data_IF_443586960379
#
_entry.id   IF_443586960379
#
_cell.length_a   1.000
_cell.length_b   1.000
_cell.length_c   1.000
_cell.angle_alpha   90.00
_cell.angle_beta   90.00
_cell.angle_gamma   90.00
#
_symmetry.space_group_name_H-M   'P 1'
#
loop_
_entity.id
_entity.type
_entity.pdbx_description
1 polymer ?
#
# COMPACT_ATOMS: atom_id res chain seq x y z
N UNK A 1 -97.50 26.37 0.71
CA UNK A 1 -97.24 25.06 1.54
C UNK A 1 -96.64 24.27 1.31
N UNK A 2 -95.85 23.80 1.90
CA UNK A 2 -95.35 24.23 3.90
C UNK A 2 -94.01 24.31 3.76
N UNK A 3 -93.18 25.17 4.77
CA UNK A 3 -92.28 25.16 5.26
C UNK A 3 -91.83 24.49 6.69
N UNK A 4 -90.51 23.93 6.59
CA UNK A 4 -89.82 23.58 7.80
C UNK A 4 -88.75 23.75 8.05
N UNK A 5 -88.46 24.77 9.16
CA UNK A 5 -87.22 25.59 9.56
C UNK A 5 -86.30 24.05 10.42
N UNK A 6 -85.37 25.39 10.81
CA UNK A 6 -84.27 24.64 12.24
C UNK A 6 -83.18 23.72 11.79
N UNK A 7 -82.05 23.51 12.08
CA UNK A 7 -81.18 24.27 13.43
C UNK A 7 -79.60 24.54 13.37
N UNK A 8 -79.37 25.53 14.03
CA UNK A 8 -78.67 26.59 14.86
C UNK A 8 -78.00 26.00 15.40
N UNK A 9 -75.70 25.49 15.42
CA UNK A 9 -75.61 25.66 16.44
C UNK A 9 -74.32 24.49 16.20
N UNK A 10 -73.22 24.36 16.30
CA UNK A 10 -71.94 25.80 16.93
C UNK A 10 -70.62 25.23 16.38
N UNK A 11 -69.48 26.25 16.89
CA UNK A 11 -68.11 26.59 16.35
C UNK A 11 -67.46 25.28 17.38
N UNK A 12 -65.88 25.00 16.95
CA UNK A 12 -64.86 26.02 17.08
C UNK A 12 -63.74 25.58 16.59
N UNK A 13 -62.61 26.64 16.20
CA UNK A 13 -61.10 26.73 15.88
C UNK A 13 -60.27 25.97 15.56
N UNK A 14 -59.74 25.85 14.58
CA UNK A 14 -58.74 25.07 14.89
C UNK A 14 -56.98 25.90 13.69
N UNK A 15 -55.88 26.45 14.31
CA UNK A 15 -54.90 26.48 13.77
C UNK A 15 -54.40 26.59 11.94
N UNK A 16 -53.89 27.74 12.21
CA UNK A 16 -52.67 27.63 11.03
C UNK A 16 -51.46 26.72 11.47
N UNK A 17 -50.57 25.84 10.73
CA UNK A 17 -49.47 25.74 11.15
C UNK A 17 -48.79 26.90 10.20
N UNK A 18 -47.65 27.22 10.78
CA UNK A 18 -46.50 28.28 9.68
C UNK A 18 -45.43 26.80 9.37
N UNK A 19 -45.86 26.85 8.15
CA UNK A 19 -44.19 25.86 7.19
C UNK A 19 -43.47 26.60 6.87
N UNK A 20 -42.07 26.26 8.34
CA UNK A 20 -40.93 26.83 8.03
C UNK A 20 -40.28 25.56 7.59
N UNK A 21 -39.43 26.01 6.20
CA UNK A 21 -38.89 25.42 5.26
C UNK A 21 -37.52 25.44 5.57
N UNK A 22 -37.26 24.65 6.59
CA UNK A 22 -35.42 24.33 6.84
C UNK A 22 -35.02 23.73 5.34
N UNK A 23 -34.52 24.84 4.66
CA UNK A 23 -32.84 24.19 3.54
C UNK A 23 -31.86 23.06 4.59
N UNK A 24 -32.34 21.82 4.69
CA UNK A 24 -30.86 21.42 5.08
C UNK A 24 -29.89 21.39 4.06
N UNK A 25 -29.26 21.64 4.08
CA UNK A 25 -27.70 21.81 3.35
C UNK A 25 -26.59 20.32 3.24
N UNK A 26 -27.18 19.54 2.75
CA UNK A 26 -26.65 18.27 2.69
C UNK A 26 -25.56 18.61 2.16
N UNK A 27 -24.87 18.35 3.43
CA UNK A 27 -22.96 18.68 3.07
C UNK A 27 -22.79 17.35 1.67
N UNK A 28 -22.63 17.66 0.61
CA UNK A 28 -21.92 17.39 -0.83
C UNK A 28 -21.05 16.63 -0.19
N UNK A 29 -20.78 15.53 0.36
CA UNK A 29 -19.65 14.90 0.27
C UNK A 29 -18.80 14.33 -1.06
N UNK A 30 -18.06 15.02 -1.12
CA UNK A 30 -17.39 14.74 -1.85
C UNK A 30 -16.38 13.56 -1.85
N UNK A 31 -16.54 12.59 -2.59
CA UNK A 31 -15.78 11.42 -2.96
C UNK A 31 -14.08 11.88 -2.99
N UNK A 32 -13.83 11.81 -1.70
CA UNK A 32 -12.61 12.07 -1.82
C UNK A 32 -11.80 10.92 -3.02
N UNK A 33 -11.02 11.35 -3.64
CA UNK A 33 -10.44 10.67 -4.90
C UNK A 33 -9.51 9.71 -3.96
N UNK A 34 -9.75 8.19 -3.36
CA UNK A 34 -8.47 7.62 -3.05
C UNK A 34 -7.97 7.80 -4.07
N UNK A 35 -6.56 7.53 -3.54
CA UNK A 35 -5.14 7.51 -4.23
C UNK A 35 -5.19 6.71 -5.23
N UNK A 36 -5.19 6.45 -6.41
CA UNK A 36 -5.29 5.16 -7.29
C UNK A 36 -4.33 4.52 -7.00
N UNK A 37 -5.19 3.43 -6.03
CA UNK A 37 -4.47 1.90 -6.04
C UNK A 37 -3.90 1.43 -7.17
N UNK A 38 -2.62 0.91 -6.39
CA UNK A 38 -1.92 -0.50 -7.27
C UNK A 38 -3.09 -1.21 -8.09
N UNK A 39 -3.04 -0.71 -9.88
CA UNK A 39 -4.23 -1.50 -10.73
C UNK A 39 -3.19 -2.32 -10.88
N UNK A 40 -3.56 -3.79 -10.75
CA UNK A 40 -2.74 -4.77 -11.40
C UNK A 40 -3.76 -5.46 -12.48
N UNK A 41 -3.09 -5.57 -14.05
CA UNK A 41 -3.51 -6.07 -14.96
C UNK A 41 -4.28 -7.94 -14.83
N UNK A 42 -5.34 -7.93 -14.91
CA UNK A 42 -5.66 -9.20 -15.22
C UNK A 42 -4.93 -10.48 -15.97
N UNK A 43 -4.40 -11.18 -15.13
CA UNK A 43 -3.86 -12.22 -15.92
C UNK A 43 -4.01 -13.23 -16.72
N UNK A 44 -5.42 -13.25 -16.95
CA UNK A 44 -6.54 -13.66 -18.24
C UNK A 44 -7.19 -15.48 -17.17
N UNK A 45 -6.60 -15.56 -16.32
CA UNK A 45 -6.83 -16.06 -15.05
C UNK A 45 -8.16 -15.69 -14.40
N UNK A 46 -8.82 -14.88 -14.07
CA UNK A 46 -9.25 -14.02 -13.34
C UNK A 46 -8.05 -13.88 -11.74
N UNK A 47 -7.23 -13.03 -11.99
CA UNK A 47 -6.42 -12.80 -10.86
C UNK A 47 -5.39 -11.97 -11.30
N UNK A 48 -4.85 -11.31 -10.22
CA UNK A 48 -3.40 -10.45 -11.17
C UNK A 48 -2.15 -11.47 -10.62
N UNK A 49 -0.84 -11.16 -11.30
CA UNK A 49 0.45 -11.22 -11.19
C UNK A 49 0.46 -10.25 -9.66
N UNK A 50 1.61 -10.71 -8.76
CA UNK A 50 1.87 -10.92 -7.41
C UNK A 50 3.52 -10.82 -7.08
N UNK A 51 4.35 -9.26 -7.02
CA UNK A 51 3.65 -8.11 -7.10
C UNK A 51 3.73 -7.74 -8.63
N UNK A 52 2.93 -6.51 -8.83
CA UNK A 52 2.11 -6.33 -10.38
C UNK A 52 3.42 -5.61 -10.54
N UNK A 53 3.60 -6.09 -11.87
CA UNK A 53 4.99 -5.57 -12.59
C UNK A 53 4.60 -4.18 -13.36
N UNK A 54 4.37 -3.34 -12.85
CA UNK A 54 4.34 -1.82 -13.37
C UNK A 54 5.52 -1.14 -13.59
N UNK A 55 5.59 -1.05 -14.86
CA UNK A 55 6.86 -0.87 -15.67
C UNK A 55 6.58 1.22 -15.21
N UNK A 56 5.77 1.50 -14.79
CA UNK A 56 5.53 3.54 -14.53
C UNK A 56 5.89 3.04 -12.52
N UNK A 57 5.64 2.38 -11.98
CA UNK A 57 6.35 2.29 -10.69
C UNK A 57 4.95 2.68 -9.83
N UNK A 58 3.75 2.33 -10.36
CA UNK A 58 2.46 2.50 -9.81
C UNK A 58 1.96 1.66 -8.33
N UNK A 59 3.17 0.26 -8.65
CA UNK A 59 2.79 -0.25 -7.38
C UNK A 59 4.27 -0.21 -6.50
N UNK A 60 3.85 0.49 -5.22
CA UNK A 60 4.88 1.16 -4.44
C UNK A 60 4.95 0.81 -2.97
N UNK A 61 5.55 -0.19 -2.35
CA UNK A 61 5.31 -0.20 -0.97
C UNK A 61 6.22 0.79 0.11
N UNK A 62 5.61 1.53 0.56
CA UNK A 62 6.30 2.48 1.61
C UNK A 62 6.42 2.37 3.16
N UNK A 63 7.65 2.14 3.80
CA UNK A 63 7.99 2.06 5.22
C UNK A 63 8.83 2.94 5.70
N UNK A 64 9.16 2.95 6.34
CA UNK A 64 10.61 3.47 7.29
C UNK A 64 11.42 2.67 8.25
N UNK A 65 12.38 2.57 8.15
CA UNK A 65 13.68 2.15 9.21
C UNK A 65 14.63 2.69 9.68
N UNK A 66 15.74 1.76 9.94
CA UNK A 66 16.97 3.12 10.44
C UNK A 66 18.50 2.24 10.48
N UNK A 67 19.32 2.83 10.62
CA UNK A 67 20.98 2.40 11.32
C UNK A 67 21.20 3.09 12.44
N UNK A 68 21.47 2.11 13.18
CA UNK A 68 21.79 2.26 14.73
C UNK A 68 22.92 1.61 15.24
N UNK A 69 22.96 0.20 15.13
CA UNK A 69 24.05 -0.11 15.25
C UNK A 69 25.48 0.41 14.52
N UNK A 70 26.44 -0.03 15.01
CA UNK A 70 28.15 1.25 14.17
C UNK A 70 27.61 1.93 14.19
N UNK A 71 26.84 2.90 15.00
CA UNK A 71 27.36 4.48 14.95
C UNK A 71 26.83 4.83 16.63
N UNK A 72 27.66 6.32 16.68
CA UNK A 72 28.01 6.42 18.25
C UNK A 72 26.68 6.62 18.97
N UNK A 73 26.75 6.14 20.43
CA UNK A 73 25.79 6.55 21.32
C UNK A 73 24.48 7.92 20.92
N UNK A 74 23.15 7.70 20.80
CA UNK A 74 22.25 8.39 20.23
C UNK A 74 22.61 9.52 18.89
N UNK A 75 23.17 8.52 18.39
CA UNK A 75 22.96 8.99 16.71
C UNK A 75 22.17 8.00 15.41
N UNK A 76 21.47 8.26 14.52
CA UNK A 76 20.63 7.61 14.15
C UNK A 76 20.84 8.00 12.69
N UNK A 77 20.61 6.91 11.57
CA UNK A 77 20.23 7.30 10.41
C UNK A 77 18.82 6.45 10.02
N UNK A 78 17.86 7.60 10.26
CA UNK A 78 16.69 7.72 9.64
C UNK A 78 16.69 7.65 7.96
N UNK A 79 15.96 6.36 7.98
CA UNK A 79 15.13 5.61 6.94
C UNK A 79 13.94 6.27 6.32
N UNK A 80 13.65 6.65 5.22
CA UNK A 80 12.51 6.62 4.57
C UNK A 80 12.72 5.33 3.17
N UNK A 81 11.96 4.59 3.72
CA UNK A 81 12.26 3.20 2.24
C UNK A 81 10.98 3.24 1.69
N UNK A 82 11.50 2.69 0.36
CA UNK A 82 10.07 2.05 -0.48
C UNK A 82 10.67 1.00 -1.52
N UNK A 83 9.80 -0.06 -1.50
CA UNK A 83 10.05 -1.39 -2.40
C UNK A 83 9.64 -0.79 -3.75
N UNK A 84 9.81 -0.40 -4.99
CA UNK A 84 8.81 -0.73 -6.07
C UNK A 84 9.89 -1.05 -7.23
N UNK A 85 9.45 -0.50 -8.64
CA UNK A 85 9.89 -1.16 -9.76
C UNK A 85 9.88 -2.31 -10.13
N UNK A 86 8.89 -3.13 -10.06
CA UNK A 86 8.49 -4.61 -10.07
C UNK A 86 9.19 -4.97 -10.87
N UNK A 87 9.81 -5.63 -11.62
CA UNK A 87 10.53 -6.38 -13.00
C UNK A 87 10.33 -7.50 -12.80
N UNK A 88 10.61 -8.44 -14.39
CA UNK A 88 10.83 -9.99 -13.93
C UNK A 88 10.18 -10.69 -13.22
N UNK A 89 8.76 -10.65 -12.85
CA UNK A 89 7.68 -11.02 -11.76
C UNK A 89 8.07 -12.33 -12.32
N UNK A 90 8.39 -13.50 -12.18
CA UNK A 90 7.55 -14.47 -12.55
C UNK A 90 6.89 -15.28 -11.67
N UNK A 91 5.47 -15.86 -11.76
CA UNK A 91 4.79 -16.46 -10.83
C UNK A 91 4.48 -18.03 -11.10
N UNK A 92 4.72 -18.93 -9.97
CA UNK A 92 4.17 -20.50 -10.91
C UNK A 92 3.74 -21.16 -9.46
N UNK A 93 2.95 -22.46 -9.52
CA UNK A 93 2.54 -22.72 -9.00
C UNK A 93 3.52 -23.49 -7.64
N UNK A 94 3.37 -23.62 -6.14
CA UNK A 94 4.33 -24.21 -5.34
C UNK A 94 4.26 -22.82 -4.07
N UNK A 95 5.45 -22.91 -3.68
CA UNK A 95 6.10 -22.03 -2.20
C UNK A 95 5.42 -22.72 -0.94
N UNK A 96 6.03 -22.14 0.26
CA UNK A 96 5.99 -22.55 1.63
C UNK A 96 4.10 -21.84 2.24
N UNK A 97 3.32 -21.81 1.25
CA UNK A 97 1.90 -21.57 1.57
C UNK A 97 0.82 -22.13 0.47
N UNK A 98 1.44 -23.02 -0.09
CA UNK A 98 0.89 -24.25 -0.86
C UNK A 98 -0.26 -23.13 -2.24
N UNK A 99 0.27 -21.78 -2.55
CA UNK A 99 -1.07 -21.20 -3.68
C UNK A 99 0.64 -21.31 -4.59
N UNK A 100 1.28 -20.06 -4.74
CA UNK A 100 2.12 -19.92 -6.14
C UNK A 100 3.20 -19.16 -5.03
N UNK A 101 4.38 -19.62 -6.02
CA UNK A 101 5.83 -18.34 -5.52
C UNK A 101 5.66 -17.57 -6.80
N UNK A 102 6.06 -16.11 -6.11
CA UNK A 102 6.39 -14.89 -7.07
C UNK A 102 7.88 -14.93 -7.18
N UNK A 103 9.06 -15.42 -8.13
CA UNK A 103 10.11 -14.78 -8.00
C UNK A 103 10.09 -13.33 -8.57
N UNK A 104 11.01 -12.41 -8.44
CA UNK A 104 10.61 -10.57 -8.63
C UNK A 104 12.27 -10.21 -8.53
N UNK A 105 12.68 -9.31 -9.46
CA UNK A 105 13.46 -7.87 -9.42
C UNK A 105 12.64 -6.51 -8.67
N UNK A 106 13.50 -6.17 -8.08
CA UNK A 106 12.74 -4.62 -7.91
C UNK A 106 13.79 -3.30 -7.44
N UNK A 107 13.62 -2.39 -6.99
CA UNK A 107 14.36 -1.05 -5.88
C UNK A 107 14.00 -1.00 -4.91
N UNK A 108 15.06 -1.13 -4.29
CA UNK A 108 15.08 -0.29 -2.62
C UNK A 108 15.80 0.84 -2.53
N UNK A 109 14.37 1.81 -2.64
CA UNK A 109 15.10 3.25 -2.99
C UNK A 109 15.05 3.95 -0.92
N UNK A 110 15.96 4.37 -0.46
CA UNK A 110 15.90 4.84 0.88
C UNK A 110 16.72 6.67 0.66
N UNK A 111 15.46 7.23 1.14
CA UNK A 111 15.98 8.45 1.69
C UNK A 111 16.46 8.58 3.17
N UNK A 112 18.03 9.15 3.42
CA UNK A 112 18.35 8.67 4.22
C UNK A 112 18.29 10.18 5.24
N UNK A 113 18.76 10.42 6.29
CA UNK A 113 19.06 11.67 7.43
C UNK A 113 19.44 10.85 8.49
N UNK A 114 20.39 11.27 8.85
CA UNK A 114 21.45 11.60 9.99
C UNK A 114 21.05 12.10 10.86
N UNK A 115 20.77 11.82 12.51
CA UNK A 115 20.78 12.62 13.92
C UNK A 115 21.99 12.78 14.23
N UNK A 116 22.43 13.04 15.78
CA UNK A 116 22.78 12.95 16.86
C UNK A 116 24.17 13.86 15.98
N UNK A 117 25.24 13.06 16.02
CA UNK A 117 26.82 12.98 15.08
C UNK A 117 26.57 13.31 13.71
N UNK A 118 25.63 12.96 13.21
CA UNK A 118 25.29 13.11 12.03
C UNK A 118 24.28 13.51 11.39
N UNK A 119 24.41 14.78 12.19
CA UNK A 119 23.55 16.45 12.05
C UNK A 119 23.61 16.51 10.19
N UNK A 120 23.13 16.57 9.49
CA UNK A 120 23.13 17.35 8.21
C UNK A 120 23.77 15.80 7.16
N UNK A 121 23.91 14.99 7.92
CA UNK A 121 24.25 13.72 6.65
C UNK A 121 22.31 13.27 6.39
N UNK A 122 22.24 13.61 4.64
CA UNK A 122 21.78 13.33 3.58
C UNK A 122 21.89 12.56 2.80
N UNK A 123 21.38 11.36 2.58
CA UNK A 123 21.63 10.54 0.91
C UNK A 123 20.59 10.14 0.70
N UNK A 124 20.46 10.05 -0.44
CA UNK A 124 19.19 9.41 -1.47
C UNK A 124 19.88 8.35 -2.14
N UNK A 125 19.72 6.56 -1.50
CA UNK A 125 20.41 5.29 -2.15
C UNK A 125 19.11 4.60 -2.91
N UNK A 126 19.60 4.02 -3.83
CA UNK A 126 18.62 3.30 -4.93
C UNK A 126 19.73 1.93 -4.84
N UNK A 127 19.10 0.30 -3.72
CA UNK A 127 19.78 -0.52 -3.82
C UNK A 127 18.91 -1.03 -4.84
N UNK A 128 19.68 -2.17 -5.99
CA UNK A 128 18.96 -2.32 -6.91
C UNK A 128 18.76 -3.92 -6.44
N UNK A 129 17.47 -4.97 -6.48
CA UNK A 129 17.21 -6.16 -5.96
C UNK A 129 17.00 -6.98 -7.23
N UNK A 130 17.90 -7.35 -7.93
CA UNK A 130 18.04 -8.20 -8.98
C UNK A 130 18.60 -9.61 -9.17
N UNK A 131 18.35 -10.11 -10.27
CA UNK A 131 18.24 -11.36 -10.41
C UNK A 131 17.85 -12.51 -9.54
N UNK A 132 16.87 -12.32 -9.74
CA UNK A 132 15.89 -13.30 -9.26
C UNK A 132 15.72 -13.78 -8.08
N UNK A 133 16.53 -13.29 -7.42
CA UNK A 133 16.73 -13.45 -5.95
C UNK A 133 15.73 -13.35 -5.07
N UNK A 134 14.94 -12.68 -5.06
CA UNK A 134 13.71 -12.04 -3.87
C UNK A 134 12.95 -13.22 -4.39
N UNK A 135 11.97 -13.27 -3.43
CA UNK A 135 10.96 -14.11 -3.63
C UNK A 135 9.76 -14.06 -2.52
N UNK A 136 8.32 -13.88 -3.14
CA UNK A 136 7.22 -14.38 -1.55
C UNK A 136 6.68 -15.55 -2.48
N UNK A 137 6.00 -16.48 -1.22
CA UNK A 137 5.22 -17.25 -1.24
C UNK A 137 3.94 -16.81 -0.94
N UNK A 138 2.60 -17.06 -1.50
CA UNK A 138 1.02 -16.66 -1.53
C UNK A 138 0.58 -17.71 -1.19
N UNK A 139 -0.41 -17.62 -0.17
CA UNK A 139 -1.52 -18.72 -0.48
C UNK A 139 -2.50 -18.61 -1.36
N UNK A 140 -2.94 -20.15 -1.59
CA UNK A 140 -4.23 -20.55 -3.12
C UNK A 140 -5.05 -18.78 -2.93
N UNK A 141 -5.25 -18.18 -4.28
CA UNK A 141 -6.29 -17.05 -4.66
C UNK A 141 -7.44 -18.36 -4.82
N UNK A 142 -8.76 -17.57 -5.07
CA UNK A 142 -9.84 -18.32 -5.81
C UNK A 142 -10.36 -17.30 -6.92
N UNK A 143 -10.05 -18.24 -8.03
CA UNK A 143 -10.04 -17.02 -8.93
C UNK A 143 -11.40 -16.99 -9.62
N UNK A 144 -11.65 -15.78 -10.48
CA UNK A 144 -12.83 -15.41 -10.75
C UNK A 144 -13.73 -14.31 -8.87
N UNK A 145 -12.76 -14.57 -8.33
CA UNK A 145 -13.84 -14.40 -6.67
C UNK A 145 -13.42 -12.68 -7.02
N UNK A 146 -14.52 -12.03 -6.66
CA UNK A 146 -14.80 -10.23 -7.03
C UNK A 146 -13.87 -9.78 -5.96
N UNK A 147 -13.51 -10.66 -4.91
CA UNK A 147 -12.56 -10.15 -3.84
C UNK A 147 -11.69 -11.10 -3.42
N UNK A 148 -10.24 -10.99 -3.85
CA UNK A 148 -9.19 -12.80 -3.12
C UNK A 148 -8.22 -11.76 -1.71
N UNK A 149 -8.40 -12.53 -1.00
CA UNK A 149 -7.21 -12.26 0.27
C UNK A 149 -6.78 -13.34 0.56
N UNK A 150 -5.34 -13.15 0.50
CA UNK A 150 -4.24 -13.91 0.27
C UNK A 150 -2.97 -13.39 0.93
N UNK A 151 -2.53 -14.31 1.77
CA UNK A 151 -1.41 -14.51 2.50
C UNK A 151 -0.06 -14.42 1.95
N UNK A 152 0.80 -13.67 2.24
CA UNK A 152 2.17 -13.50 1.62
C UNK A 152 3.21 -13.96 2.66
N UNK A 153 4.08 -14.73 2.18
CA UNK A 153 5.42 -14.62 2.93
C UNK A 153 6.59 -14.02 2.31
N UNK A 154 7.58 -13.42 2.45
CA UNK A 154 8.60 -12.73 1.77
C UNK A 154 9.71 -13.91 2.33
N UNK A 155 10.27 -14.63 1.00
CA UNK A 155 10.78 -16.12 1.35
C UNK A 155 12.84 -15.18 1.46
N UNK A 156 12.53 -14.31 0.64
CA UNK A 156 13.88 -14.09 0.29
C UNK A 156 14.37 -12.08 -0.58
N UNK A 157 14.63 -11.77 0.45
CA UNK A 157 14.92 -9.91 0.07
C UNK A 157 16.71 -9.96 0.05
N UNK A 158 17.05 -9.47 -1.00
CA UNK A 158 18.47 -9.38 -0.58
C UNK A 158 18.95 -8.17 -2.14
N UNK A 159 19.78 -6.93 -1.53
CA UNK A 159 20.31 -6.17 -2.41
C UNK A 159 21.73 -5.65 -1.89
N UNK A 160 22.59 -5.07 -2.52
CA UNK A 160 23.63 -4.32 -2.11
C UNK A 160 24.27 -3.12 -3.30
N UNK A 161 24.57 -1.98 -2.67
CA UNK A 161 24.98 -0.56 -3.22
C UNK A 161 26.90 -0.91 -2.47
N UNK A 162 28.18 -0.68 -3.78
CA UNK A 162 29.46 -0.82 -3.57
C UNK A 162 29.49 0.58 -4.16
N UNK A 163 30.72 1.24 -3.49
CA UNK A 163 31.39 2.75 -3.68
C UNK A 163 30.67 3.79 -4.10
N UNK A 164 29.29 3.56 -2.47
CA UNK A 164 28.81 5.36 -2.53
C UNK A 164 29.65 5.87 -1.38
N UNK A 165 29.56 7.43 -2.12
CA UNK A 165 31.12 8.35 -1.06
C UNK A 165 30.80 8.20 0.76
N UNK A 166 29.84 8.03 0.67
CA UNK A 166 29.63 7.46 2.41
C UNK A 166 29.54 5.96 2.47
N UNK A 167 29.18 5.05 1.88
CA UNK A 167 29.10 3.56 1.84
C UNK A 167 29.90 2.77 1.19
N UNK A 168 31.37 2.14 1.45
CA UNK A 168 31.76 1.19 0.44
C UNK A 168 31.09 0.25 0.25
N UNK A 169 30.25 -0.58 1.89
CA UNK A 169 29.29 -1.57 1.68
C UNK A 169 27.95 -1.03 2.40
N UNK A 170 26.76 -1.34 1.91
CA UNK A 170 25.73 -0.97 1.58
C UNK A 170 24.57 -2.18 1.94
N UNK A 171 24.05 -2.88 2.35
CA UNK A 171 23.84 -4.23 2.35
C UNK A 171 22.04 -4.04 2.94
N UNK A 172 21.21 -4.82 2.04
CA UNK A 172 20.04 -5.46 2.92
C UNK A 172 19.60 -6.91 2.78
N UNK A 173 19.33 -7.74 3.64
CA UNK A 173 18.78 -9.07 3.89
C UNK A 173 17.70 -9.10 4.48
N UNK A 174 16.72 -9.87 4.22
CA UNK A 174 15.72 -10.10 4.58
C UNK A 174 14.77 -11.18 4.12
N UNK A 175 14.16 -11.91 5.12
CA UNK A 175 12.70 -12.60 4.43
C UNK A 175 13.44 -14.36 5.42
N UNK A 176 12.39 -15.10 5.32
CA UNK A 176 11.94 -16.31 6.07
C UNK A 176 13.50 -17.59 5.58
N UNK A 177 14.06 -17.47 4.62
CA UNK A 177 14.65 -18.26 3.76
C UNK A 177 16.44 -17.65 4.82
N UNK A 178 16.37 -16.44 5.42
CA UNK A 178 17.63 -15.60 6.24
C UNK A 178 17.25 -16.06 7.64
N UNK A 179 16.05 -16.58 8.35
CA UNK A 179 15.53 -16.97 9.68
C UNK A 179 15.18 -16.09 9.86
N UNK A 180 14.48 -14.92 9.40
CA UNK A 180 14.18 -13.24 9.52
C UNK A 180 12.16 -13.38 9.00
N UNK A 181 11.41 -13.73 10.17
CA UNK A 181 9.65 -13.93 9.17
C UNK A 181 9.12 -13.12 8.72
N UNK A 182 8.82 -12.61 7.86
CA UNK A 182 8.26 -11.66 7.17
C UNK A 182 6.69 -12.21 6.29
N UNK A 183 5.53 -12.18 7.58
CA UNK A 183 4.63 -12.37 7.03
C UNK A 183 3.84 -11.13 6.58
N UNK A 184 2.87 -11.45 5.45
CA UNK A 184 1.99 -10.24 4.57
C UNK A 184 0.75 -10.64 4.07
N UNK A 185 0.36 -9.68 3.72
CA UNK A 185 -1.37 -10.21 3.10
C UNK A 185 -1.64 -8.91 1.90
N UNK A 186 -2.33 -9.34 0.82
CA UNK A 186 -2.42 -9.11 -0.30
C UNK A 186 -3.97 -9.04 -0.39
N UNK A 187 -4.78 -8.35 -0.84
CA UNK A 187 -5.99 -7.81 -1.07
C UNK A 187 -6.09 -7.65 -2.34
N UNK A 188 -6.98 -8.33 -3.23
CA UNK A 188 -6.88 -7.74 -4.87
C UNK A 188 -8.71 -8.21 -4.81
N UNK A 189 -8.96 -6.79 -5.25
CA UNK A 189 -10.85 -6.38 -6.28
C UNK A 189 -10.46 -5.86 -7.27
N UNK A 190 -11.63 -6.97 -8.13
CA UNK A 190 -12.46 -6.07 -9.08
C UNK A 190 -12.07 -4.99 -9.63
N UNK A 191 -11.85 -4.35 -10.22
CA UNK A 191 -11.76 -2.54 -10.98
C UNK A 191 -11.47 -2.28 -12.34
N UNK A 192 -12.53 -2.32 -13.05
CA UNK A 192 -12.90 -1.78 -14.32
C UNK A 192 -12.09 -2.97 -15.52
N UNK A 193 -12.20 -4.60 -14.52
CA UNK A 193 -11.78 -5.24 -15.41
C UNK A 193 -10.24 -5.80 -15.46
N UNK A 194 -9.37 -4.83 -14.39
CA UNK A 194 -8.41 -5.49 -13.68
C UNK A 194 -8.15 -5.60 -12.07
N UNK A 195 -7.31 -5.27 -11.23
CA UNK A 195 -7.63 -5.57 -10.20
C UNK A 195 -6.64 -4.25 -9.34
N UNK A 196 -7.66 -4.03 -8.44
CA UNK A 196 -7.00 -2.80 -7.70
C UNK A 196 -6.25 -3.75 -6.33
N UNK A 197 -5.16 -3.07 -5.81
CA UNK A 197 -4.15 -4.22 -5.03
C UNK A 197 -4.08 -3.68 -3.64
N UNK A 198 -4.00 -3.90 -2.47
CA UNK A 198 -3.86 -3.34 -1.69
C UNK A 198 -2.74 -4.73 -0.54
N UNK A 199 -1.79 -4.31 -0.14
CA UNK A 199 -0.87 -4.93 0.55
C UNK A 199 0.02 -4.61 1.84
N UNK A 200 0.77 -5.32 2.56
CA UNK A 200 1.29 -5.03 2.99
C UNK A 200 1.99 -6.36 3.70
N UNK A 201 3.16 -6.07 4.35
CA UNK A 201 4.41 -7.23 4.88
C UNK A 201 5.17 -6.18 6.00
N UNK A 202 5.16 -7.28 7.29
CA UNK A 202 5.68 -6.73 8.24
C UNK A 202 7.25 -7.30 8.12
N UNK A 203 8.03 -6.50 7.54
CA UNK A 203 9.35 -7.12 6.99
C UNK A 203 10.03 -7.02 8.02
N UNK A 204 11.14 -8.07 8.17
CA UNK A 204 12.38 -8.31 9.05
C UNK A 204 13.48 -8.64 8.86
N UNK A 205 14.08 -7.92 8.14
CA UNK A 205 15.60 -7.08 7.35
C UNK A 205 16.74 -6.72 8.73
N UNK A 206 17.69 -7.02 7.56
CA UNK A 206 19.14 -6.46 8.69
C UNK A 206 19.82 -5.77 7.18
N UNK A 207 20.10 -4.72 7.95
CA UNK A 207 21.01 -3.59 6.82
C UNK A 207 22.13 -3.91 7.40
N UNK A 208 23.26 -3.95 6.78
CA UNK A 208 24.26 -4.45 6.89
C UNK A 208 25.56 -2.88 6.36
N UNK A 209 26.30 -2.43 6.60
CA UNK A 209 27.16 -1.23 6.30
C UNK A 209 28.55 -1.03 6.88
N UNK A 210 29.34 -0.93 5.61
CA UNK A 210 30.57 -0.15 6.12
C UNK A 210 30.99 0.96 5.31
N UNK A 211 31.45 1.82 6.20
CA UNK A 211 31.85 3.52 5.81
C UNK A 211 32.82 3.84 4.99
N UNK A 212 32.85 4.57 3.70
CA UNK A 212 33.82 4.79 3.02
C UNK A 212 35.11 5.53 3.97
N UNK A 213 36.26 4.94 2.98
CA UNK A 213 37.45 5.89 3.32
C UNK A 213 36.71 7.39 2.74
N UNK A 214 37.16 8.18 4.03
CA UNK A 214 36.77 9.57 3.64
C UNK A 214 35.40 10.04 3.47
N UNK A 215 34.42 9.30 3.72
CA UNK A 215 32.89 9.64 4.36
C UNK A 215 32.95 10.15 5.95
N UNK A 216 31.23 10.51 5.52
CA UNK A 216 30.70 10.34 6.69
C UNK A 216 30.88 9.90 8.03
N UNK A 217 30.86 8.64 7.27
CA UNK A 217 31.14 6.97 7.91
C UNK A 217 31.93 6.56 8.05
N UNK A 218 33.08 7.33 7.70
CA UNK A 218 34.64 6.43 7.71
C UNK A 218 34.87 6.19 9.24
N UNK A 219 35.44 4.69 8.76
CA UNK A 219 36.53 3.91 10.03
C UNK A 219 34.70 3.06 10.95
N UNK A 220 33.17 3.47 10.18
CA UNK A 220 32.62 2.93 11.10
C UNK A 220 32.32 1.75 10.41
N UNK A 221 31.37 0.82 11.13
CA UNK A 221 30.41 -0.10 10.18
C UNK A 221 29.55 -0.81 11.36
N UNK A 222 28.18 -1.50 10.80
CA UNK A 222 27.47 -2.43 11.27
C UNK A 222 26.40 -3.15 11.08
N UNK A 223 25.39 -3.58 11.35
CA UNK A 223 24.20 -4.55 11.23
C UNK A 223 23.28 -4.54 12.19
N UNK A 224 22.62 -3.36 11.25
CA UNK A 224 21.33 -2.90 12.35
C UNK A 224 19.83 -4.31 11.70
N UNK A 225 19.22 -4.80 12.94
CA UNK A 225 18.44 -6.14 12.38
C UNK A 225 16.59 -5.44 12.63
N UNK A 226 16.01 -4.85 12.25
CA UNK A 226 14.65 -4.43 12.64
C UNK A 226 13.52 -5.37 11.86
N UNK A 227 12.33 -5.79 12.46
CA UNK A 227 11.49 -5.71 12.04
C UNK A 227 10.02 -4.77 11.71
N UNK A 228 10.13 -3.89 10.35
CA UNK A 228 8.86 -2.49 9.95
C UNK A 228 7.78 -3.30 8.91
N UNK A 229 6.69 -2.63 9.07
CA UNK A 229 5.79 -2.68 8.26
C UNK A 229 5.98 -1.46 7.05
N UNK A 230 5.70 -2.49 5.70
CA UNK A 230 5.61 -2.02 4.39
C UNK A 230 4.66 -2.14 3.67
N UNK A 231 3.69 -0.93 2.87
CA UNK A 231 2.32 -0.86 2.50
C UNK A 231 2.01 -0.52 1.36
N UNK A 232 1.51 -0.79 0.46
CA UNK A 232 0.92 -0.74 -0.87
C UNK A 232 -0.26 -0.64 -0.83
N UNK A 233 -0.91 0.98 -1.36
CA UNK A 233 -2.53 0.94 -0.37
C UNK A 233 -2.87 1.22 0.70
N UNK A 234 -2.57 1.88 1.73
CA UNK A 234 -2.80 1.04 2.95
C UNK A 234 -4.99 1.72 3.34
N UNK A 235 -5.00 1.92 2.18
CA UNK A 235 -6.68 2.05 2.37
C UNK A 235 -7.22 0.43 1.77
N UNK A 236 -8.34 0.08 2.28
CA UNK A 236 -9.33 -0.98 1.76
C UNK A 236 -10.08 -0.72 1.05
N UNK A 237 -9.08 -1.58 -0.33
CA UNK A 237 -9.76 -1.36 -2.11
C UNK A 237 -10.69 -1.79 -2.03
N UNK A 238 -11.75 -0.43 -2.09
CA UNK A 238 -13.06 -1.07 -2.49
C UNK A 238 -13.92 -1.68 -3.94
N UNK A 239 -14.37 -2.28 -4.05
CA UNK A 239 -14.20 -2.76 -5.65
C UNK A 239 -15.28 -1.17 -6.48
N UNK A 240 -14.09 -0.56 -7.69
CA UNK A 240 -14.91 0.18 -8.36
C UNK A 240 -16.20 0.15 -8.72
N UNK A 241 -17.33 0.08 -8.55
CA UNK A 241 -18.22 -0.39 -8.64
C UNK A 241 -18.57 0.51 -10.22
N UNK A 242 -18.34 -0.41 -11.37
CA UNK A 242 -18.51 0.25 -12.47
C UNK A 242 -19.85 0.80 -12.62
N UNK A 243 -19.88 2.11 -12.60
CA UNK A 243 -21.17 3.39 -12.64
C UNK A 243 -22.24 2.54 -13.31
N UNK A 244 -22.99 2.01 -12.23
CA UNK A 244 -24.38 1.46 -13.34
C UNK A 244 -24.89 2.36 -13.84
N UNK A 245 -25.45 1.80 -15.08
CA UNK A 245 -26.16 2.95 -16.17
C UNK A 245 -27.46 4.12 -15.26
N UNK A 246 -27.21 3.62 -14.19
CA UNK A 246 -28.45 4.38 -13.77
C UNK A 246 -27.97 5.50 -13.41
N UNK A 247 -26.50 6.28 -13.41
CA UNK A 247 -25.76 7.34 -12.84
C UNK A 247 -25.55 8.16 -14.20
N UNK A 248 -25.93 7.48 -15.16
CA UNK A 248 -25.96 9.13 -16.77
C UNK A 248 -27.59 9.17 -16.89
N UNK A 249 -28.18 8.29 -16.55
CA UNK A 249 -29.96 8.69 -16.90
C UNK A 249 -29.94 10.23 -15.94
N UNK A 250 -29.58 9.82 -14.95
CA UNK A 250 -29.95 11.33 -13.91
C UNK A 250 -29.01 12.89 -14.60
N UNK A 251 -28.06 12.66 -14.98
CA UNK A 251 -27.22 13.77 -15.79
C UNK A 251 -27.44 14.10 -17.61
N UNK A 252 -28.73 13.46 -17.92
CA UNK A 252 -29.42 13.46 -19.29
C UNK A 252 -30.91 13.60 -19.17
N UNK A 253 -31.59 13.45 -18.21
CA UNK A 253 -32.44 14.25 -17.55
C UNK A 253 -33.22 15.29 -16.85
N UNK A 254 -31.90 16.52 -16.81
CA UNK A 254 -32.03 17.98 -16.78
C UNK A 254 -31.91 18.51 -18.37
#
# INVERSE_FOLDING_TARGET
MSATRRFTRLLPHSALPIFCLFLAAVPTARAQVDEACCVAPDNGGGTALLPAPLGDGGCIYFGTTEIVDGLPVGTTIQIDASYGAFSNVVEVAGGSLGGTVSDFDAVFTMSMTGTGTLLGFNRFIAIPLNNGNNRISWSPRMPFAPVQNVLGDLERLSGQVLGDPDFDLLRITGGTNFGMSTPGQAQLVTSAGDWAVSSFFDVFHRIDFVGAPAGSLAGRSGSTTRQRRFTMCPGNVVAVETKTWSGIKSLLAN
#
